data_IF_597572154017
#
_entry.id   IF_597572154017
#
_cell.length_a   1.000
_cell.length_b   1.000
_cell.length_c   1.000
_cell.angle_alpha   90.00
_cell.angle_beta   90.00
_cell.angle_gamma   90.00
#
_symmetry.space_group_name_H-M   'P 1'
#
loop_
_entity.id
_entity.type
_entity.pdbx_description
1 polymer ?
#
# COMPACT_ATOMS: atom_id res chain seq x y z
N UNK A 1 -35.95 -7.64 9.90
CA UNK A 1 -35.11 -8.08 8.70
C UNK A 1 -35.44 -7.32 7.47
N UNK A 2 -34.04 -6.82 6.99
CA UNK A 2 -34.41 -6.02 5.08
C UNK A 2 -34.94 -7.27 4.61
N UNK A 3 -35.70 -6.80 3.36
CA UNK A 3 -36.12 -7.42 2.52
C UNK A 3 -35.02 -8.45 1.99
N UNK A 4 -33.63 -7.73 1.82
CA UNK A 4 -32.86 -8.63 1.39
C UNK A 4 -32.51 -10.08 2.08
N UNK A 5 -32.29 -9.87 3.12
CA UNK A 5 -32.15 -10.63 4.14
C UNK A 5 -32.89 -12.14 4.03
N UNK A 6 -34.58 -11.51 3.71
CA UNK A 6 -35.01 -12.86 3.72
C UNK A 6 -35.10 -13.67 2.27
N UNK A 7 -34.42 -12.62 1.40
CA UNK A 7 -34.32 -13.56 0.05
C UNK A 7 -32.46 -13.95 0.07
N UNK A 8 -32.08 -14.10 0.60
CA UNK A 8 -30.42 -14.49 0.78
C UNK A 8 -30.46 -15.18 2.22
N UNK A 9 -31.63 -15.44 2.94
CA UNK A 9 -31.58 -16.41 4.09
C UNK A 9 -30.98 -17.91 3.87
N UNK A 10 -31.07 -18.46 3.25
CA UNK A 10 -30.27 -19.77 2.75
C UNK A 10 -28.38 -19.37 2.96
N UNK A 11 -27.66 -18.31 2.21
CA UNK A 11 -26.81 -17.99 2.60
C UNK A 11 -26.58 -17.31 3.88
N UNK A 12 -26.90 -16.93 4.86
CA UNK A 12 -26.91 -16.72 6.06
C UNK A 12 -26.53 -17.83 7.27
N UNK A 13 -24.95 -17.71 7.57
CA UNK A 13 -24.37 -18.69 8.60
C UNK A 13 -23.86 -17.87 9.41
N UNK A 14 -23.18 -18.22 10.75
CA UNK A 14 -22.36 -18.13 11.60
C UNK A 14 -21.26 -18.19 10.98
N UNK A 15 -20.50 -17.96 11.92
CA UNK A 15 -18.43 -17.44 10.80
C UNK A 15 -17.97 -18.93 11.68
N UNK A 16 -18.63 -20.14 12.32
CA UNK A 16 -17.41 -20.53 12.43
C UNK A 16 -18.13 -21.71 11.25
N UNK A 17 -19.47 -21.49 11.34
CA UNK A 17 -20.56 -22.72 10.25
C UNK A 17 -19.88 -22.04 8.71
N UNK A 18 -19.69 -21.34 8.52
CA UNK A 18 -18.64 -20.69 6.96
C UNK A 18 -17.35 -21.69 6.87
N UNK A 19 -16.04 -21.28 7.81
CA UNK A 19 -15.39 -22.28 7.71
C UNK A 19 -15.70 -23.17 8.01
N UNK A 20 -16.64 -24.10 8.66
CA UNK A 20 -16.75 -25.38 7.83
C UNK A 20 -17.10 -26.04 6.26
N UNK A 21 -17.69 -24.61 6.00
CA UNK A 21 -18.17 -24.95 4.04
C UNK A 21 -16.98 -24.75 3.35
N UNK A 22 -15.66 -24.20 4.18
CA UNK A 22 -14.24 -23.97 3.69
C UNK A 22 -13.13 -25.32 3.83
N UNK A 23 -13.54 -25.93 5.05
CA UNK A 23 -13.02 -26.92 5.08
C UNK A 23 -11.99 -27.96 4.14
N UNK A 24 -11.85 -28.11 2.86
CA UNK A 24 -11.10 -28.44 1.97
C UNK A 24 -10.70 -27.72 1.39
N UNK A 25 -10.78 -26.57 1.10
CA UNK A 25 -9.30 -25.36 0.67
C UNK A 25 -8.22 -25.91 1.29
N UNK A 26 -7.28 -25.36 0.36
CA UNK A 26 -6.04 -25.28 0.32
C UNK A 26 -5.37 -24.08 0.36
N UNK A 27 -5.61 -23.03 0.06
CA UNK A 27 -5.35 -22.22 -0.27
C UNK A 27 -6.56 -21.01 -0.07
N UNK A 28 -6.06 -20.19 0.92
CA UNK A 28 -7.34 -18.74 1.10
C UNK A 28 -6.67 -17.44 1.02
N UNK A 29 -7.71 -16.59 1.33
CA UNK A 29 -7.17 -15.22 0.74
C UNK A 29 -8.10 -14.61 1.79
N UNK A 30 -7.48 -13.62 2.40
CA UNK A 30 -8.42 -11.99 3.05
C UNK A 30 -8.55 -10.58 2.00
N UNK A 31 -9.48 -10.10 2.32
CA UNK A 31 -10.03 -8.27 1.86
C UNK A 31 -8.40 -7.76 2.48
N UNK A 32 -7.81 -6.63 1.70
CA UNK A 32 -6.74 -6.51 1.82
C UNK A 32 -7.15 -5.39 3.23
N UNK A 33 -6.48 -4.53 4.14
CA UNK A 33 -6.14 -4.41 5.18
C UNK A 33 -7.66 -3.62 6.36
N UNK A 34 -8.15 -3.01 5.66
CA UNK A 34 -10.19 -2.66 6.52
C UNK A 34 -11.01 -3.27 5.63
N UNK A 35 -10.78 -4.55 4.35
CA UNK A 35 -11.83 -5.13 3.94
C UNK A 35 -11.36 -6.54 4.52
N UNK A 36 -10.33 -7.01 5.12
CA UNK A 36 -10.10 -7.95 5.67
C UNK A 36 -10.98 -8.06 7.35
N UNK A 37 -12.08 -8.99 7.22
CA UNK A 37 -13.13 -9.36 8.31
C UNK A 37 -12.50 -10.15 9.78
N UNK A 38 -12.34 -9.59 10.95
CA UNK A 38 -11.26 -9.78 11.84
C UNK A 38 -12.60 -11.17 12.78
N UNK A 39 -14.02 -10.95 12.33
CA UNK A 39 -14.50 -12.08 13.04
C UNK A 39 -14.19 -13.48 11.84
N UNK A 40 -14.21 -13.60 10.50
CA UNK A 40 -13.76 -14.60 9.99
C UNK A 40 -12.21 -15.17 10.57
N UNK A 41 -11.49 -14.11 10.48
CA UNK A 41 -9.94 -14.52 10.79
C UNK A 41 -9.98 -14.77 12.44
N UNK A 42 -11.09 -15.06 13.13
CA UNK A 42 -11.05 -15.23 14.46
C UNK A 42 -11.68 -16.51 14.08
N UNK A 43 -13.04 -16.92 13.61
CA UNK A 43 -13.51 -18.36 13.17
C UNK A 43 -12.86 -19.14 12.88
N UNK A 44 -11.49 -18.50 11.72
CA UNK A 44 -10.53 -19.77 11.26
C UNK A 44 -10.11 -20.58 12.36
N UNK A 45 -9.59 -19.48 12.91
CA UNK A 45 -8.39 -19.87 14.39
C UNK A 45 -9.10 -20.66 15.27
N UNK A 46 -10.37 -20.69 15.91
CA UNK A 46 -11.52 -21.35 16.45
C UNK A 46 -11.12 -22.85 16.33
N UNK A 47 -11.34 -22.96 14.42
CA UNK A 47 -10.98 -24.03 13.73
C UNK A 47 -10.20 -24.39 13.41
N UNK A 48 -9.05 -24.50 13.55
CA UNK A 48 -7.65 -24.69 13.11
C UNK A 48 -7.83 -25.79 12.80
N UNK A 49 -8.23 -26.77 13.49
CA UNK A 49 -7.55 -28.27 13.39
C UNK A 49 -8.73 -28.67 12.59
N UNK A 50 -9.43 -27.81 11.60
CA UNK A 50 -10.59 -28.81 10.52
C UNK A 50 -9.13 -28.76 8.99
N UNK A 51 -8.18 -28.05 9.61
CA UNK A 51 -7.28 -27.98 8.51
C UNK A 51 -5.75 -28.68 8.82
N UNK A 52 -4.95 -28.86 7.63
CA UNK A 52 -3.27 -29.15 7.58
C UNK A 52 -2.69 -28.61 6.81
N UNK A 53 -1.92 -27.54 7.19
CA UNK A 53 -0.97 -26.54 6.58
C UNK A 53 -1.77 -25.65 5.52
N UNK A 54 -2.70 -25.12 5.16
CA UNK A 54 -3.51 -24.36 4.73
C UNK A 54 -2.93 -23.27 4.38
N UNK A 55 -2.54 -23.07 3.17
CA UNK A 55 -1.94 -21.46 2.45
C UNK A 55 -2.79 -20.53 2.86
N UNK A 56 -2.42 -19.32 3.39
CA UNK A 56 -2.74 -17.88 3.53
C UNK A 56 -2.02 -17.30 2.59
N UNK A 57 -2.75 -16.93 1.60
CA UNK A 57 -1.95 -15.47 0.45
C UNK A 57 -2.54 -14.54 0.84
N UNK A 58 -2.22 -13.03 1.38
CA UNK A 58 -2.66 -11.83 1.42
C UNK A 58 -1.43 -11.01 1.61
N UNK A 59 -1.38 -9.61 1.20
CA UNK A 59 -0.32 -8.48 1.63
C UNK A 59 -0.12 -8.04 2.86
N UNK A 60 -1.11 -6.74 3.23
CA UNK A 60 -1.00 -6.46 4.50
C UNK A 60 -2.34 -6.65 5.10
N UNK A 61 -2.09 -7.09 6.22
CA UNK A 61 -3.10 -7.13 7.42
C UNK A 61 -2.58 -6.31 8.72
N UNK A 62 -3.62 -5.97 9.29
CA UNK A 62 -3.30 -5.34 10.43
C UNK A 62 -4.35 -5.63 11.27
N UNK A 63 -4.98 -6.57 11.16
CA UNK A 63 -5.00 -7.73 12.43
C UNK A 63 -4.43 -8.34 13.26
N UNK A 64 -4.60 -9.75 13.93
CA UNK A 64 -4.47 -9.88 14.85
C UNK A 64 -3.27 -11.45 14.49
N UNK A 65 -3.02 -11.67 13.06
CA UNK A 65 -2.07 -12.20 12.46
C UNK A 65 -1.90 -13.84 13.31
N UNK A 66 -2.95 -14.23 13.89
CA UNK A 66 -2.31 -15.81 14.94
C UNK A 66 -2.14 -16.49 14.15
N UNK A 67 -2.81 -16.69 12.72
CA UNK A 67 -2.46 -17.70 11.38
C UNK A 67 -1.08 -17.55 11.07
N UNK A 68 -0.31 -16.51 11.24
CA UNK A 68 1.20 -16.67 10.83
C UNK A 68 2.16 -17.16 12.48
N UNK A 69 1.49 -17.44 13.22
CA UNK A 69 2.18 -17.69 14.48
C UNK A 69 2.84 -19.11 14.55
N UNK A 70 3.99 -19.59 15.10
CA UNK A 70 4.69 -20.80 14.93
C UNK A 70 3.59 -21.51 15.78
N UNK A 71 2.91 -21.54 16.74
CA UNK A 71 2.25 -22.21 17.68
C UNK A 71 0.97 -22.89 16.59
N UNK A 72 0.58 -22.05 15.56
CA UNK A 72 -0.25 -22.23 14.66
C UNK A 72 0.55 -22.94 13.25
N UNK A 73 1.26 -23.01 12.87
CA UNK A 73 2.15 -23.92 11.94
C UNK A 73 2.08 -24.86 11.48
N UNK A 74 1.08 -25.61 12.37
CA UNK A 74 0.53 -27.06 11.87
C UNK A 74 -0.32 -27.36 11.27
N UNK A 75 -1.36 -26.19 11.19
CA UNK A 75 -2.54 -25.85 10.48
C UNK A 75 -2.35 -24.66 9.76
N UNK A 76 -1.31 -24.02 9.50
CA UNK A 76 -1.57 -22.84 8.50
C UNK A 76 0.13 -22.50 7.97
N UNK A 77 0.08 -22.14 6.46
CA UNK A 77 1.31 -21.99 6.38
C UNK A 77 0.80 -20.39 5.33
N UNK A 78 1.46 -18.95 5.85
CA UNK A 78 1.23 -18.00 5.60
C UNK A 78 2.52 -17.82 4.51
N UNK A 79 2.29 -17.37 3.31
CA UNK A 79 3.18 -16.65 2.11
C UNK A 79 2.87 -14.61 2.43
N UNK A 80 3.27 -14.10 2.61
CA UNK A 80 3.06 -12.70 2.22
C UNK A 80 3.48 -12.18 1.21
N UNK A 81 2.99 -11.53 0.42
CA UNK A 81 3.35 -10.78 -1.03
C UNK A 81 3.91 -9.24 -0.04
N UNK A 82 2.84 -8.91 0.92
CA UNK A 82 3.51 -7.41 1.56
C UNK A 82 3.66 -7.70 3.32
N UNK A 83 5.14 -7.46 3.79
CA UNK A 83 5.33 -8.01 5.00
C UNK A 83 4.91 -7.23 6.02
N UNK A 84 3.56 -7.22 6.89
CA UNK A 84 3.50 -6.61 8.39
C UNK A 84 4.53 -6.58 9.44
N UNK A 85 3.99 -6.11 10.45
CA UNK A 85 4.40 -6.36 11.74
C UNK A 85 4.66 -7.51 12.38
N UNK A 86 3.19 -8.14 12.09
CA UNK A 86 2.48 -8.97 13.43
C UNK A 86 3.14 -10.42 11.77
N UNK A 87 3.34 -10.00 10.64
CA UNK A 87 3.68 -11.24 10.23
C UNK A 87 5.16 -11.21 9.46
N UNK A 88 6.22 -10.32 9.98
CA UNK A 88 7.55 -10.24 9.94
C UNK A 88 8.16 -11.59 10.56
N UNK A 89 7.79 -12.39 11.75
CA UNK A 89 8.80 -13.34 11.86
C UNK A 89 8.32 -14.54 11.08
N UNK A 90 6.96 -14.81 10.67
CA UNK A 90 6.82 -15.96 9.88
C UNK A 90 7.75 -16.14 8.76
N UNK A 91 7.64 -14.70 7.95
CA UNK A 91 7.95 -14.37 6.52
C UNK A 91 9.72 -14.88 6.23
N UNK A 92 9.89 -14.58 7.59
CA UNK A 92 11.53 -14.94 7.91
C UNK A 92 12.31 -15.72 8.48
N UNK A 93 11.20 -17.25 8.66
CA UNK A 93 11.01 -18.57 9.39
C UNK A 93 10.68 -19.98 8.53
N UNK A 94 11.44 -21.09 8.74
CA UNK A 94 11.03 -22.47 8.32
C UNK A 94 9.07 -22.76 8.27
N UNK A 95 8.13 -21.44 8.47
CA UNK A 95 6.63 -21.98 8.64
C UNK A 95 6.09 -20.80 8.12
N UNK A 96 6.71 -19.65 7.45
CA UNK A 96 5.89 -19.19 6.40
C UNK A 96 7.05 -18.40 5.16
N UNK A 97 6.79 -17.64 4.11
CA UNK A 97 7.37 -17.27 2.88
C UNK A 97 6.77 -15.82 3.01
N UNK A 98 7.46 -15.66 1.96
CA UNK A 98 7.18 -14.18 1.35
C UNK A 98 7.50 -14.03 -0.50
N UNK A 99 6.68 -14.19 -0.97
CA UNK A 99 6.44 -13.34 -2.48
C UNK A 99 6.83 -12.50 -3.02
N UNK A 100 8.08 -11.97 -3.63
CA UNK A 100 8.08 -10.86 -4.09
C UNK A 100 7.20 -10.25 -5.30
N UNK A 101 7.06 -9.20 -5.56
CA UNK A 101 5.62 -9.09 -6.43
C UNK A 101 5.60 -7.28 -6.77
N UNK A 102 5.01 -7.06 -7.59
CA UNK A 102 5.09 -5.31 -7.62
C UNK A 102 3.77 -5.68 -7.51
N UNK A 103 2.66 -4.28 -6.37
CA UNK A 103 1.76 -4.24 -6.51
C UNK A 103 0.51 -4.39 -7.82
N UNK A 104 0.93 -3.55 -8.54
CA UNK A 104 -0.11 -3.25 -9.76
C UNK A 104 -0.14 -5.31 -10.53
N UNK A 105 0.71 -6.34 -10.43
CA UNK A 105 0.74 -7.46 -10.75
C UNK A 105 -0.16 -8.38 -9.97
N UNK A 106 -0.57 -8.17 -8.72
CA UNK A 106 -1.01 -9.30 -7.72
C UNK A 106 -2.67 -9.23 -8.02
N UNK A 107 -3.03 -8.34 -9.27
CA UNK A 107 -4.77 -8.51 -9.44
C UNK A 107 -4.64 -9.67 -10.32
N UNK A 108 -3.47 -10.10 -11.28
CA UNK A 108 -3.12 -11.02 -12.09
C UNK A 108 -2.88 -12.24 -11.40
N UNK A 109 -1.78 -12.06 -10.22
CA UNK A 109 -1.68 -13.44 -9.87
C UNK A 109 -3.21 -14.34 -8.65
N UNK A 110 -3.90 -13.10 -8.80
CA UNK A 110 -4.83 -13.75 -7.32
C UNK A 110 -6.05 -13.91 -8.39
N UNK A 111 -6.17 -13.11 -9.87
CA UNK A 111 -7.43 -13.32 -10.62
C UNK A 111 -7.33 -14.81 -11.32
N UNK A 112 -8.58 -14.95 -11.79
CA UNK A 112 -8.51 -16.40 -12.61
C UNK A 112 -7.80 -16.90 -13.56
N UNK A 113 -7.21 -18.17 -13.20
CA UNK A 113 -5.95 -19.11 -13.81
C UNK A 113 -4.63 -18.33 -13.07
N UNK A 114 -4.75 -17.45 -12.34
CA UNK A 114 -3.63 -17.11 -11.50
C UNK A 114 -2.67 -18.22 -10.38
N UNK A 115 -1.36 -18.58 -10.25
CA UNK A 115 -0.94 -18.88 -9.40
C UNK A 115 -0.68 -19.19 -7.86
N UNK A 116 -1.81 -17.84 -7.39
CA UNK A 116 -2.20 -17.94 -6.21
C UNK A 116 -4.06 -17.50 -6.19
N UNK A 117 -4.94 -17.60 -7.25
CA UNK A 117 -5.94 -17.95 -7.39
C UNK A 117 -6.46 -18.74 -5.80
N UNK A 118 -7.52 -18.21 -4.94
CA UNK A 118 -7.55 -18.92 -3.88
C UNK A 118 -8.58 -19.54 -3.90
N UNK A 119 -8.99 -20.96 -3.06
CA UNK A 119 -10.26 -21.80 -3.10
C UNK A 119 -10.99 -21.03 -2.46
N UNK A 120 -10.80 -19.81 -1.05
CA UNK A 120 -11.78 -18.84 -0.48
C UNK A 120 -11.30 -17.88 -0.13
N UNK A 121 -12.37 -16.88 -0.32
CA UNK A 121 -12.23 -15.76 -0.07
C UNK A 121 -12.71 -15.08 0.98
N UNK A 122 -11.84 -14.38 2.36
CA UNK A 122 -12.75 -13.82 3.84
C UNK A 122 -12.06 -12.53 3.60
N UNK A 123 -13.70 -12.16 3.45
CA UNK A 123 -13.61 -10.69 3.46
C UNK A 123 -14.98 -9.58 4.29
N UNK A 124 -14.94 -8.57 4.17
CA UNK A 124 -16.06 -7.78 4.79
C UNK A 124 -16.71 -6.93 3.60
N UNK A 125 -17.86 -6.64 3.44
CA UNK A 125 -18.45 -5.64 2.78
C UNK A 125 -19.52 -4.86 2.93
N UNK A 126 -19.65 -3.54 2.34
CA UNK A 126 -20.69 -2.46 2.98
C UNK A 126 -22.10 -3.82 3.14
N UNK A 127 -23.13 -3.17 3.14
CA UNK A 127 -24.63 -3.54 3.15
C UNK A 127 -25.15 -3.34 1.52
N UNK A 128 -25.73 -4.27 0.72
CA UNK A 128 -25.84 -4.09 -0.44
C UNK A 128 -26.84 -3.02 -0.41
N UNK A 129 -27.17 -2.38 -1.94
CA UNK A 129 -28.26 -1.10 -1.87
C UNK A 129 -29.07 -1.85 -2.59
N UNK A 130 -30.42 -1.47 -3.07
CA UNK A 130 -31.85 -2.25 -3.60
C UNK A 130 -31.35 -2.72 -4.75
N UNK A 131 -30.43 -2.50 -5.89
CA UNK A 131 -29.76 -3.55 -6.76
C UNK A 131 -29.39 -4.88 -6.35
N UNK A 132 -29.14 -4.98 -4.92
CA UNK A 132 -28.31 -6.17 -4.73
C UNK A 132 -26.50 -5.78 -4.71
N UNK A 133 -25.64 -4.83 -4.89
CA UNK A 133 -24.44 -4.49 -5.14
C UNK A 133 -24.03 -3.89 -3.72
N UNK A 134 -22.82 -4.87 -3.02
CA UNK A 134 -21.98 -4.21 -1.71
C UNK A 134 -21.13 -3.70 -2.61
N UNK A 135 -20.36 -3.03 -1.72
CA UNK A 135 -19.15 -1.97 -1.64
C UNK A 135 -17.99 -2.91 -1.18
N UNK A 136 -16.74 -3.01 -1.60
CA UNK A 136 -15.51 -3.72 -1.21
C UNK A 136 -14.87 -2.50 -0.22
N UNK A 137 -15.78 -1.06 -0.08
CA UNK A 137 -15.74 -0.75 0.76
C UNK A 137 -14.34 -0.06 0.90
N UNK A 138 -13.43 -0.23 1.71
CA UNK A 138 -12.08 0.73 1.68
C UNK A 138 -10.93 0.08 1.28
N UNK A 139 -10.86 -0.94 0.74
CA UNK A 139 -9.95 -2.00 -0.17
C UNK A 139 -10.37 -2.75 -1.31
N UNK A 140 -10.21 -1.96 -2.25
CA UNK A 140 -10.96 -2.58 -3.97
C UNK A 140 -9.57 -3.21 -4.42
N UNK A 141 -8.22 -2.94 -4.62
CA UNK A 141 -6.93 -4.16 -5.45
C UNK A 141 -7.25 -5.20 -5.30
N UNK A 142 -6.33 -6.17 -5.16
CA UNK A 142 -6.23 -7.62 -5.47
C UNK A 142 -7.75 -8.20 -4.88
N UNK A 143 -8.25 -7.51 -3.78
CA UNK A 143 -9.54 -7.90 -3.06
C UNK A 143 -10.53 -8.71 -4.28
N UNK A 144 -10.50 -7.50 -5.37
CA UNK A 144 -11.79 -7.67 -5.88
C UNK A 144 -11.30 -9.20 -7.01
N UNK A 145 -9.91 -9.11 -7.54
CA UNK A 145 -9.69 -10.12 -8.33
C UNK A 145 -9.57 -11.27 -7.41
N UNK A 146 -9.02 -11.58 -6.29
CA UNK A 146 -9.12 -12.71 -5.56
C UNK A 146 -10.36 -13.18 -5.04
N UNK A 147 -11.62 -12.02 -5.22
CA UNK A 147 -12.73 -12.69 -4.25
C UNK A 147 -13.29 -13.26 -5.89
N UNK A 148 -13.67 -12.73 -7.50
CA UNK A 148 -13.81 -12.89 -8.58
C UNK A 148 -13.73 -14.07 -9.26
N UNK A 149 -11.99 -14.29 -8.65
CA UNK A 149 -11.58 -16.14 -8.99
C UNK A 149 -11.77 -17.30 -7.86
N UNK A 150 -12.29 -16.89 -6.57
CA UNK A 150 -12.39 -17.41 -5.80
C UNK A 150 -13.38 -18.63 -5.62
N UNK A 151 -13.21 -19.62 -5.42
CA UNK A 151 -14.14 -20.83 -5.63
C UNK A 151 -15.06 -20.90 -4.46
N UNK A 152 -15.37 -20.24 -3.54
CA UNK A 152 -16.03 -19.67 -2.25
C UNK A 152 -15.74 -18.52 -1.88
N UNK A 153 -17.06 -17.41 -2.10
CA UNK A 153 -16.64 -16.40 -1.32
C UNK A 153 -17.53 -16.05 0.17
N UNK A 154 -16.99 -16.20 1.34
CA UNK A 154 -17.32 -15.88 2.29
C UNK A 154 -17.34 -14.33 2.77
N UNK A 155 -18.53 -13.16 2.72
CA UNK A 155 -18.53 -12.10 3.27
C UNK A 155 -18.98 -12.04 4.53
N UNK A 156 -18.64 -11.03 5.02
CA UNK A 156 -19.30 -10.10 6.45
C UNK A 156 -19.95 -8.98 5.65
N UNK A 157 -21.02 -8.78 5.93
CA UNK A 157 -21.89 -7.40 5.77
C UNK A 157 -21.90 -6.77 6.84
N UNK A 158 -21.45 -5.56 6.94
CA UNK A 158 -20.99 -4.60 7.72
C UNK A 158 -21.47 -3.60 7.49
N UNK A 159 -22.41 -2.79 8.70
CA UNK A 159 -23.56 -1.17 7.97
C UNK A 159 -22.04 -0.13 8.18
N UNK A 160 -20.46 -0.40 9.23
CA UNK A 160 -19.71 -0.27 9.14
C UNK A 160 -19.08 0.31 7.93
N UNK A 161 -19.03 -0.41 7.58
CA UNK A 161 -18.38 -0.35 5.69
C UNK A 161 -18.61 1.15 5.11
N UNK A 162 -18.05 1.41 4.74
CA UNK A 162 -18.91 2.83 3.99
C UNK A 162 -18.94 2.42 2.09
N UNK A 163 -20.18 2.67 1.76
CA UNK A 163 -20.17 2.76 0.72
C UNK A 163 -19.18 3.14 -0.42
N UNK A 164 -18.00 2.87 -1.25
CA UNK A 164 -17.15 3.58 -1.55
C UNK A 164 -17.60 3.32 -3.34
N UNK A 165 -17.30 4.23 -4.24
CA UNK A 165 -17.85 4.15 -5.98
C UNK A 165 -16.37 4.27 -6.75
N UNK A 166 -16.70 3.65 -7.67
CA UNK A 166 -15.76 3.33 -8.79
C UNK A 166 -15.70 1.38 -9.19
N UNK A 167 -15.01 1.11 -9.67
CA UNK A 167 -14.98 -0.15 -10.00
C UNK A 167 -14.82 -1.04 -8.69
N UNK A 168 -15.65 -1.05 -7.68
CA UNK A 168 -15.08 -1.57 -6.50
C UNK A 168 -16.69 -2.04 -5.76
N UNK A 169 -17.26 -2.61 -6.30
CA UNK A 169 -18.35 -3.34 -6.50
C UNK A 169 -18.56 -4.74 -6.20
N UNK A 170 -19.10 -5.71 -5.53
CA UNK A 170 -19.54 -7.40 -5.61
C UNK A 170 -20.87 -7.31 -5.36
N UNK A 171 -22.13 -8.16 -6.34
CA UNK A 171 -23.47 -8.41 -5.81
C UNK A 171 -23.28 -9.65 -5.23
N UNK A 172 -24.36 -9.51 -4.59
CA UNK A 172 -24.96 -10.27 -3.50
C UNK A 172 -25.15 -11.80 -3.85
N UNK A 173 -25.40 -11.85 -5.18
CA UNK A 173 -25.68 -13.66 -6.08
C UNK A 173 -24.71 -13.83 -5.53
N UNK A 174 -23.17 -13.39 -6.04
CA UNK A 174 -21.62 -14.32 -5.97
C UNK A 174 -20.88 -14.11 -4.80
N UNK A 175 -21.67 -13.67 -3.49
CA UNK A 175 -21.39 -13.96 -2.20
C UNK A 175 -22.47 -15.51 -1.65
N UNK A 176 -21.09 -16.35 -1.37
CA UNK A 176 -21.81 -18.06 -0.61
C UNK A 176 -22.43 -18.10 0.33
N UNK A 177 -21.31 -17.49 1.11
CA UNK A 177 -21.49 -17.45 2.51
C UNK A 177 -21.87 -16.05 3.34
N UNK A 178 -23.04 -15.72 3.89
CA UNK A 178 -23.07 -14.15 4.42
C UNK A 178 -22.89 -14.21 5.80
N UNK A 179 -22.60 -13.31 6.25
CA UNK A 179 -22.08 -13.37 7.92
C UNK A 179 -22.77 -11.74 7.99
N UNK A 180 -24.08 -11.78 9.25
CA UNK A 180 -24.57 -10.68 9.53
C UNK A 180 -24.10 -9.83 10.89
N UNK A 181 -22.93 -9.69 10.94
CA UNK A 181 -22.40 -9.19 12.35
C UNK A 181 -21.64 -7.45 12.19
N UNK A 182 -22.34 -6.66 12.93
CA UNK A 182 -21.40 -4.85 12.84
C UNK A 182 -20.40 -5.02 13.54
N UNK A 183 -19.07 -5.06 13.12
CA UNK A 183 -17.95 -4.47 13.76
C UNK A 183 -17.17 -3.09 13.28
N UNK A 184 -16.95 -2.83 14.43
CA UNK A 184 -15.79 -1.19 14.20
C UNK A 184 -14.93 -1.26 12.74
N UNK A 185 -15.36 -0.63 12.24
CA UNK A 185 -13.77 -0.57 10.91
C UNK A 185 -12.11 0.32 11.86
N UNK A 186 -11.25 -0.33 11.86
CA UNK A 186 -10.13 -0.49 12.43
C UNK A 186 -9.26 1.38 11.93
N UNK A 187 -9.67 2.01 12.76
CA UNK A 187 -8.34 3.34 12.25
C UNK A 187 -7.04 3.19 12.53
N UNK A 188 -6.15 4.08 11.97
CA UNK A 188 -5.24 4.54 12.08
C UNK A 188 -5.02 5.74 12.24
N UNK A 189 -4.57 6.23 13.28
CA UNK A 189 -4.38 7.70 14.07
C UNK A 189 -3.43 8.47 12.87
N UNK A 190 -3.61 9.71 13.01
CA UNK A 190 -2.92 10.88 12.15
C UNK A 190 -1.28 10.50 12.92
N UNK A 191 -0.11 10.14 12.35
CA UNK A 191 1.16 10.26 12.21
C UNK A 191 1.67 12.09 12.89
N UNK A 192 2.26 11.21 14.05
CA UNK A 192 3.05 12.50 14.47
C UNK A 192 4.42 13.15 14.14
N UNK A 193 4.49 14.37 12.99
CA UNK A 193 5.43 14.68 12.72
C UNK A 193 6.17 15.94 13.19
N UNK A 194 7.68 15.41 13.71
CA UNK A 194 8.65 16.08 13.81
C UNK A 194 9.81 16.91 13.17
N UNK A 195 10.47 17.52 13.95
CA UNK A 195 11.15 18.69 12.58
C UNK A 195 11.61 18.10 11.79
N UNK A 196 12.11 17.13 12.00
CA UNK A 196 12.96 16.16 10.67
C UNK A 196 12.13 15.84 9.62
N UNK A 197 10.98 15.24 9.75
CA UNK A 197 9.72 15.02 8.67
C UNK A 197 9.71 16.59 8.02
N UNK A 198 9.56 17.48 8.81
CA UNK A 198 8.99 18.65 8.59
C UNK A 198 10.13 18.99 7.22
N UNK A 199 11.31 18.97 7.76
CA UNK A 199 12.56 19.64 6.74
C UNK A 199 12.31 18.86 5.08
N UNK A 200 11.98 18.02 5.59
CA UNK A 200 12.30 17.33 4.39
C UNK A 200 10.73 17.15 3.72
N UNK A 201 9.90 17.48 4.46
CA UNK A 201 8.21 17.76 3.67
C UNK A 201 8.70 19.13 2.79
N UNK A 202 8.88 20.06 3.36
CA UNK A 202 9.37 21.41 2.88
C UNK A 202 10.03 20.93 1.59
N UNK A 203 11.49 20.32 1.57
CA UNK A 203 12.05 19.89 0.43
C UNK A 203 10.95 18.80 -0.59
N UNK A 204 10.69 18.36 -0.49
CA UNK A 204 9.31 17.22 -1.80
C UNK A 204 8.56 18.43 -1.78
N UNK A 205 7.91 19.69 -0.95
CA UNK A 205 6.70 19.87 -1.73
C UNK A 205 7.29 21.09 -2.38
N UNK A 206 8.29 21.81 -1.98
CA UNK A 206 9.44 22.61 -3.21
C UNK A 206 9.19 22.02 -4.68
N UNK A 207 9.16 21.15 -4.72
CA UNK A 207 9.25 20.22 -6.17
C UNK A 207 7.78 20.33 -6.80
N UNK A 208 6.94 20.57 -6.16
CA UNK A 208 5.51 20.04 -6.26
C UNK A 208 5.08 21.64 -7.08
N UNK A 209 4.28 21.69 -8.23
CA UNK A 209 3.26 23.35 -8.49
C UNK A 209 2.04 23.02 -8.51
N UNK A 210 1.40 23.65 -8.47
CA UNK A 210 0.06 24.11 -8.83
C UNK A 210 -0.36 22.70 -9.95
N UNK A 211 -1.64 22.48 -9.86
CA UNK A 211 -2.38 21.44 -10.95
C UNK A 211 -1.63 20.40 -11.17
N UNK A 212 -0.26 20.20 -10.14
CA UNK A 212 0.05 18.78 -10.26
C UNK A 212 -0.48 17.79 -9.99
N UNK A 213 -0.69 16.06 -10.24
CA UNK A 213 -0.99 15.33 -9.73
C UNK A 213 -0.37 13.87 -8.93
N UNK A 214 -0.75 13.99 -7.73
CA UNK A 214 -0.49 12.88 -6.51
C UNK A 214 -0.41 11.89 -6.24
N UNK A 215 0.81 11.33 -5.85
CA UNK A 215 0.95 10.14 -5.09
C UNK A 215 1.52 10.02 -3.89
N UNK A 216 0.53 9.81 -2.60
CA UNK A 216 1.58 9.66 -1.19
C UNK A 216 1.44 8.64 -0.66
N UNK A 217 2.40 8.22 0.30
CA UNK A 217 2.04 7.03 0.89
C UNK A 217 1.73 7.68 2.32
N UNK A 218 1.26 6.16 3.58
CA UNK A 218 1.69 6.73 4.48
C UNK A 218 2.93 7.01 5.71
N UNK A 219 2.35 7.08 6.78
CA UNK A 219 4.26 7.90 7.48
C UNK A 219 3.87 9.28 7.55
N UNK A 220 4.82 9.94 8.03
CA UNK A 220 5.27 11.07 8.94
C UNK A 220 5.50 11.63 7.75
N UNK A 221 6.49 11.01 6.94
CA UNK A 221 6.75 11.91 6.03
C UNK A 221 6.01 12.79 5.16
N UNK A 222 4.83 11.78 4.25
CA UNK A 222 3.94 12.18 3.28
C UNK A 222 3.04 13.37 4.49
N UNK A 223 2.68 12.64 4.94
CA UNK A 223 1.79 13.54 5.90
C UNK A 223 2.40 15.23 6.76
N UNK A 224 3.38 15.27 6.39
CA UNK A 224 5.00 16.24 6.40
C UNK A 224 4.52 17.29 5.24
N UNK A 225 4.56 16.72 4.08
CA UNK A 225 4.64 17.13 2.83
C UNK A 225 2.83 17.73 2.47
N UNK A 226 1.76 16.78 3.15
CA UNK A 226 0.35 17.74 3.03
C UNK A 226 0.59 19.02 3.63
N UNK A 227 1.52 19.71 5.09
CA UNK A 227 1.25 20.54 5.40
C UNK A 227 1.53 21.74 4.63
N UNK A 228 2.58 21.23 3.61
CA UNK A 228 3.28 22.68 2.65
C UNK A 228 2.41 23.07 1.43
N UNK A 229 1.53 21.86 1.22
CA UNK A 229 0.76 21.80 0.22
C UNK A 229 -0.80 23.18 0.37
N UNK A 230 -1.06 23.77 1.41
CA UNK A 230 -2.06 24.24 1.77
C UNK A 230 -1.93 25.71 1.05
N UNK A 231 -1.15 26.31 0.40
CA UNK A 231 -0.92 27.72 -0.45
C UNK A 231 -1.12 26.92 -1.89
N UNK A 232 -1.04 25.68 -2.11
CA UNK A 232 -1.07 25.66 -3.82
C UNK A 232 -2.31 25.18 -4.06
N UNK A 233 -2.38 25.35 -5.47
CA UNK A 233 -4.02 25.36 -6.68
C UNK A 233 -4.08 24.12 -6.89
N UNK A 234 -5.53 23.87 -7.47
CA UNK A 234 -5.64 22.62 -8.39
C UNK A 234 -5.46 21.40 -8.16
N UNK A 235 -4.97 20.91 -7.31
CA UNK A 235 -3.67 19.58 -7.04
C UNK A 235 -4.96 18.46 -7.43
N UNK A 236 -4.35 17.07 -7.90
CA UNK A 236 -5.07 16.48 -8.36
C UNK A 236 -4.64 14.81 -7.44
N UNK A 237 -5.59 13.76 -7.25
CA UNK A 237 -5.01 12.95 -6.28
C UNK A 237 -5.43 11.51 -7.40
N UNK A 238 -3.97 10.70 -8.22
CA UNK A 238 -3.88 9.17 -8.20
C UNK A 238 -2.80 8.32 -7.63
N UNK A 239 -3.48 7.76 -6.98
CA UNK A 239 -2.52 7.25 -5.51
C UNK A 239 -3.03 5.90 -5.11
N UNK A 240 -2.29 5.11 -4.85
CA UNK A 240 -2.25 3.69 -4.09
C UNK A 240 -3.25 3.98 -3.05
N UNK A 241 -3.33 4.58 -2.09
CA UNK A 241 -4.18 4.91 -1.27
C UNK A 241 -4.45 6.43 -0.85
N UNK A 242 -5.40 6.59 0.11
CA UNK A 242 -5.71 8.27 0.53
C UNK A 242 -6.02 7.79 2.07
N UNK A 243 -5.41 8.71 2.63
CA UNK A 243 -5.15 9.51 4.26
C UNK A 243 -6.40 10.33 4.60
N UNK A 244 -6.51 10.70 5.77
CA UNK A 244 -6.89 12.02 6.40
C UNK A 244 -6.88 13.15 5.95
N UNK A 245 -5.16 13.66 5.82
CA UNK A 245 -4.69 15.10 5.43
C UNK A 245 -5.44 14.92 4.19
N UNK A 246 -5.40 14.58 3.09
CA UNK A 246 -6.42 14.84 1.69
C UNK A 246 -7.29 15.13 1.82
N UNK A 247 -8.41 14.86 2.70
CA UNK A 247 -9.80 15.14 2.76
C UNK A 247 -9.65 16.48 3.72
N UNK A 248 -8.92 16.74 4.28
CA UNK A 248 -8.63 18.41 4.48
C UNK A 248 -7.84 19.05 3.75
N UNK A 249 -7.44 18.69 2.46
CA UNK A 249 -7.06 19.21 0.80
C UNK A 249 -7.58 20.02 0.22
N UNK A 250 -8.82 18.85 0.07
CA UNK A 250 -9.81 18.57 -0.54
C UNK A 250 -11.12 19.85 -0.11
N UNK A 251 -11.17 19.96 1.62
CA UNK A 251 -11.96 20.96 2.14
C UNK A 251 -11.82 22.33 2.17
N UNK A 252 -10.30 22.60 2.21
CA UNK A 252 -9.91 23.82 1.68
C UNK A 252 -9.84 23.98 0.66
N UNK A 253 -10.01 23.59 -0.55
CA UNK A 253 -9.83 23.74 -2.20
C UNK A 253 -8.92 23.30 -2.89
N UNK A 254 -7.46 23.15 -2.40
CA UNK A 254 -6.46 22.59 -2.55
C UNK A 254 -6.13 21.55 -3.88
N UNK A 255 -7.00 20.61 -3.35
CA UNK A 255 -6.77 19.52 -3.89
C UNK A 255 -8.22 19.39 -5.07
N UNK A 256 -8.60 19.78 -6.07
CA UNK A 256 -9.51 20.00 -6.80
C UNK A 256 -10.00 19.20 -7.92
N UNK A 257 -8.70 18.51 -8.22
CA UNK A 257 -8.82 17.45 -9.45
C UNK A 257 -9.00 17.87 -10.59
N UNK A 258 -9.52 19.10 -10.67
CA UNK A 258 -9.99 19.99 -11.62
C UNK A 258 -8.58 19.83 -13.61
N UNK A 259 -8.00 19.83 -12.93
CA UNK A 259 -6.33 20.36 -13.59
C UNK A 259 -5.65 18.86 -14.27
N UNK A 260 -6.26 17.79 -13.55
CA UNK A 260 -6.16 16.17 -14.11
C UNK A 260 -6.58 16.32 -15.10
N UNK A 261 -5.80 15.72 -16.60
CA UNK A 261 -6.37 15.01 -17.78
C UNK A 261 -6.67 13.96 -18.19
N UNK A 262 -6.12 12.88 -17.33
CA UNK A 262 -6.91 11.56 -16.97
C UNK A 262 -7.78 11.70 -15.54
N UNK A 263 -8.62 10.85 -15.23
CA UNK A 263 -9.69 10.67 -14.47
C UNK A 263 -10.22 12.43 -14.15
N UNK A 264 -10.48 13.42 -14.63
CA UNK A 264 -10.47 14.68 -13.64
C UNK A 264 -11.86 14.62 -12.93
N UNK A 265 -11.63 15.44 -11.94
CA UNK A 265 -12.69 16.00 -11.05
C UNK A 265 -13.05 14.69 -10.23
N UNK A 266 -11.79 13.57 -10.16
CA UNK A 266 -11.57 12.36 -9.22
C UNK A 266 -10.51 12.12 -8.49
N UNK A 267 -10.89 12.12 -7.29
CA UNK A 267 -9.52 11.42 -6.28
C UNK A 267 -10.10 10.02 -7.10
N UNK A 268 -8.40 8.90 -7.38
CA UNK A 268 -8.51 7.93 -7.85
C UNK A 268 -7.40 6.88 -7.01
N UNK A 269 -8.16 6.41 -6.08
CA UNK A 269 -7.44 5.67 -5.34
C UNK A 269 -7.78 3.91 -5.40
N UNK A 270 -6.82 2.72 -5.11
CA UNK A 270 -7.10 1.78 -4.52
C UNK A 270 -7.86 0.70 -3.31
N UNK A 271 -6.61 1.95 -2.44
CA UNK A 271 -7.99 1.43 -0.98
C UNK A 271 -7.66 3.27 -0.38
N UNK A 272 -8.50 3.04 1.04
CA UNK A 272 -8.45 4.14 1.66
C UNK A 272 -7.89 3.88 3.38
N UNK A 273 -6.82 4.42 3.91
CA UNK A 273 -6.40 4.68 5.24
C UNK A 273 -6.59 5.43 6.19
N UNK A 274 -7.02 5.70 6.89
CA UNK A 274 -6.58 6.59 7.98
C UNK A 274 -8.09 6.38 9.11
N UNK A 275 -8.61 7.52 9.62
CA UNK A 275 -9.84 7.29 10.55
C UNK A 275 -10.93 7.65 10.19
N UNK A 276 -12.37 7.31 11.18
CA UNK A 276 -13.78 7.71 11.01
C UNK A 276 -14.10 9.02 10.05
N UNK A 277 -12.90 10.08 10.23
CA UNK A 277 -13.28 10.82 9.33
C UNK A 277 -12.85 10.84 7.77
N UNK A 278 -12.09 9.74 7.13
CA UNK A 278 -11.57 9.74 5.53
C UNK A 278 -12.90 8.53 5.49
N UNK A 279 -13.54 7.87 6.46
CA UNK A 279 -14.34 6.61 5.92
C UNK A 279 -15.60 7.49 5.94
N UNK A 280 -16.03 8.35 6.69
CA UNK A 280 -17.73 9.34 6.29
C UNK A 280 -17.35 9.82 5.18
N UNK A 281 -16.36 10.73 4.75
CA UNK A 281 -16.20 11.45 3.50
C UNK A 281 -16.29 10.80 2.33
N UNK A 282 -16.13 9.13 2.20
CA UNK A 282 -15.97 8.74 1.08
C UNK A 282 -16.63 7.87 0.88
N UNK A 283 -17.79 7.52 1.99
CA UNK A 283 -19.33 7.00 2.23
C UNK A 283 -20.59 7.95 0.73
N UNK A 284 -20.75 6.92 -0.29
CA UNK A 284 -21.16 7.62 -1.09
C UNK A 284 -21.18 8.50 -1.86
N UNK A 285 -19.78 9.07 -1.99
CA UNK A 285 -19.04 10.38 -2.33
C UNK A 285 -18.24 10.14 -3.90
N UNK A 286 -19.09 10.96 -4.86
CA UNK A 286 -19.29 10.88 -6.19
C UNK A 286 -17.69 11.27 -6.62
N UNK A 287 -16.88 11.84 -6.05
CA UNK A 287 -15.74 12.69 -6.23
C UNK A 287 -14.45 11.76 -6.09
N UNK A 288 -14.79 10.28 -4.81
CA UNK A 288 -13.75 9.54 -5.01
C UNK A 288 -13.87 8.00 -5.82
N UNK A 289 -13.25 7.89 -6.46
CA UNK A 289 -13.07 6.38 -7.00
C UNK A 289 -11.94 5.62 -6.26
N UNK A 290 -12.84 3.92 -6.15
CA UNK A 290 -11.47 2.75 -5.92
C UNK A 290 -11.98 2.06 -6.87
N UNK A 291 -10.46 1.57 -7.06
CA UNK A 291 -10.54 1.05 -8.20
C UNK A 291 -9.27 -0.08 -8.11
N UNK A 292 -9.54 -1.68 -8.80
CA UNK A 292 -8.75 -2.94 -8.26
C UNK A 292 -6.92 -1.82 -8.79
N UNK A 293 -5.77 -2.74 -8.11
CA UNK A 293 -5.18 -2.49 -7.73
C UNK A 293 -4.04 -1.97 -9.60
N UNK A 294 -4.61 -3.31 -10.77
CA UNK A 294 -3.44 -3.03 -12.01
C UNK A 294 -4.59 -1.87 -12.67
N UNK A 295 -5.47 -1.38 -12.19
CA UNK A 295 -5.86 -0.04 -12.55
C UNK A 295 -5.18 0.98 -12.28
N UNK A 296 -5.55 0.82 -11.07
CA UNK A 296 -4.48 2.65 -9.89
C UNK A 296 -2.73 2.34 -10.20
N UNK A 297 -2.33 1.13 -10.25
CA UNK A 297 -0.65 1.33 -9.62
C UNK A 297 -0.12 0.86 -10.91
N UNK A 298 -0.92 0.47 -12.16
CA UNK A 298 -0.22 0.34 -13.59
C UNK A 298 0.34 1.49 -14.40
N UNK A 299 2.26 1.53 -14.02
CA UNK A 299 2.58 2.40 -14.65
C UNK A 299 2.09 2.87 -16.05
N UNK A 300 1.55 2.29 -17.12
CA UNK A 300 1.20 2.92 -18.25
C UNK A 300 -0.23 3.46 -17.62
N UNK A 301 -0.94 3.24 -16.92
CA UNK A 301 -1.63 4.11 -16.36
C UNK A 301 -1.43 5.24 -15.38
N UNK A 302 -0.90 5.47 -14.84
CA UNK A 302 0.14 6.34 -13.92
C UNK A 302 0.48 7.68 -14.66
N UNK A 303 0.88 7.06 -15.98
CA UNK A 303 1.89 7.53 -16.59
C UNK A 303 0.83 8.56 -17.68
N UNK A 304 -0.96 8.65 -18.01
CA UNK A 304 -1.52 9.11 -18.63
C UNK A 304 -1.84 10.58 -17.36
N UNK A 305 -1.68 10.52 -16.43
CA UNK A 305 -1.46 11.69 -15.94
C UNK A 305 -0.29 12.85 -16.04
N UNK A 306 -0.65 13.57 -16.79
CA UNK A 306 0.55 15.30 -16.67
C UNK A 306 1.02 15.30 -15.41
N UNK A 307 2.50 15.78 -14.98
CA UNK A 307 2.51 16.20 -13.97
C UNK A 307 2.37 15.26 -12.59
N UNK A 308 2.97 14.33 -13.05
CA UNK A 308 2.27 12.77 -11.35
C UNK A 308 3.74 13.07 -10.44
N UNK A 309 3.66 13.65 -9.94
CA UNK A 309 4.51 13.22 -8.49
C UNK A 309 4.10 12.26 -7.82
N UNK A 310 5.25 11.41 -7.63
CA UNK A 310 5.09 10.31 -6.42
C UNK A 310 6.13 10.65 -5.44
N UNK A 311 5.80 10.22 -4.26
CA UNK A 311 6.59 10.65 -3.03
C UNK A 311 6.20 9.22 -2.14
N UNK A 312 7.71 8.46 -2.06
CA UNK A 312 7.64 6.95 -1.60
C UNK A 312 8.70 7.72 -0.46
N UNK A 313 8.91 5.94 0.41
CA UNK A 313 10.23 6.45 1.29
C UNK A 313 11.36 4.80 1.10
N UNK A 314 12.23 5.18 1.45
CA UNK A 314 13.18 3.93 1.31
C UNK A 314 13.76 4.17 2.82
N UNK A 315 14.87 2.95 2.73
CA UNK A 315 15.34 2.42 4.31
C UNK A 315 16.88 3.18 4.23
N UNK A 316 17.38 2.65 2.43
CA UNK A 316 18.74 3.24 2.32
C UNK A 316 18.99 3.63 1.06
N UNK A 317 19.83 4.11 0.60
CA UNK A 317 20.23 4.46 -0.76
C UNK A 317 21.94 4.52 -1.32
N UNK A 318 21.68 3.96 -2.08
CA UNK A 318 24.01 3.90 -1.93
C UNK A 318 23.58 4.77 -3.07
N UNK A 319 25.50 4.98 -3.47
CA UNK A 319 25.79 6.22 -3.93
C UNK A 319 26.29 6.27 -5.51
N UNK A 320 25.06 4.71 -5.92
CA UNK A 320 24.46 4.66 -7.37
C UNK A 320 23.62 5.49 -7.89
N UNK A 321 22.63 5.72 -6.78
CA UNK A 321 21.08 5.99 -6.62
C UNK A 321 20.49 4.50 -6.58
N UNK A 322 20.92 3.25 -6.19
CA UNK A 322 19.95 2.22 -6.17
C UNK A 322 19.49 2.45 -4.67
N UNK A 323 17.74 1.84 -4.43
CA UNK A 323 16.97 2.49 -3.16
C UNK A 323 16.75 0.72 -2.80
N UNK A 324 17.03 0.31 -1.62
CA UNK A 324 16.51 -0.36 -0.48
C UNK A 324 15.00 0.43 0.28
N UNK A 325 14.34 -0.66 0.42
CA UNK A 325 13.21 0.16 0.82
C UNK A 325 12.34 -1.30 1.74
N UNK A 326 12.59 -2.63 1.45
CA UNK A 326 11.95 -3.57 2.11
C UNK A 326 13.23 -4.14 2.89
N UNK A 327 14.10 -4.04 3.15
CA UNK A 327 15.34 -5.31 3.50
C UNK A 327 16.36 -4.45 4.82
N UNK A 328 16.11 -4.96 6.42
CA UNK A 328 16.68 -4.90 7.28
C UNK A 328 17.69 -6.02 8.35
N UNK A 329 18.72 -5.17 8.39
CA UNK A 329 19.75 -6.68 9.20
C UNK A 329 19.42 -8.08 8.56
N UNK A 330 19.80 -8.34 7.69
CA UNK A 330 19.78 -9.62 7.16
C UNK A 330 18.34 -10.09 6.78
N UNK A 331 16.96 -9.27 7.63
CA UNK A 331 15.60 -9.79 7.27
C UNK A 331 14.71 -9.07 5.84
N UNK A 332 13.77 -9.95 5.45
CA UNK A 332 13.20 -9.58 4.65
C UNK A 332 11.73 -8.60 5.51
N UNK A 333 12.18 -7.08 5.57
CA UNK A 333 10.83 -5.86 6.55
C UNK A 333 9.87 -5.83 6.29
N UNK A 334 9.70 -5.78 4.59
CA UNK A 334 8.19 -5.45 4.17
C UNK A 334 8.00 -6.00 2.75
N UNK A 335 7.54 -5.18 1.63
CA UNK A 335 7.57 -5.27 0.21
C UNK A 335 7.98 -4.34 -0.22
N UNK A 336 7.97 -4.39 -1.98
CA UNK A 336 8.08 -3.28 -2.33
C UNK A 336 6.53 -2.60 -2.58
N UNK A 337 5.85 -3.21 -2.53
CA UNK A 337 4.14 -2.49 -2.25
C UNK A 337 4.41 -1.69 -3.84
N UNK A 338 3.79 -0.82 -4.22
CA UNK A 338 3.13 0.28 -5.11
C UNK A 338 4.54 1.68 -5.31
N UNK A 339 5.72 1.21 -4.75
CA UNK A 339 7.01 2.08 -5.03
C UNK A 339 7.09 2.21 -6.57
N UNK A 340 7.33 0.98 -6.81
CA UNK A 340 7.69 0.59 -8.18
C UNK A 340 7.20 1.48 -9.20
N UNK A 341 6.00 0.97 -9.30
CA UNK A 341 4.72 1.02 -9.79
C UNK A 341 4.80 2.77 -9.60
N UNK A 342 4.50 3.08 -9.30
CA UNK A 342 4.46 5.18 -8.60
C UNK A 342 5.94 5.76 -9.58
N UNK A 343 6.76 4.83 -8.99
CA UNK A 343 8.31 5.74 -9.51
C UNK A 343 8.36 4.98 -11.25
N UNK A 344 7.97 4.70 -11.52
CA UNK A 344 7.81 3.91 -13.05
C UNK A 344 6.72 5.02 -13.41
N UNK A 345 5.46 4.78 -13.30
CA UNK A 345 4.74 5.77 -13.53
C UNK A 345 4.85 7.68 -13.91
N UNK A 346 5.38 7.71 -12.64
CA UNK A 346 5.65 8.82 -12.54
C UNK A 346 6.65 9.67 -13.40
N UNK A 347 8.16 9.18 -13.62
CA UNK A 347 9.10 9.09 -14.93
C UNK A 347 8.59 8.73 -16.12
N UNK A 348 7.27 7.95 -16.26
CA UNK A 348 7.29 7.92 -17.83
C UNK A 348 6.03 9.15 -18.24
N UNK A 349 5.46 9.81 -17.09
CA UNK A 349 4.28 11.10 -16.98
C UNK A 349 4.86 12.36 -17.86
N UNK A 350 4.45 12.67 -18.46
CA UNK A 350 4.80 14.19 -19.40
C UNK A 350 4.72 15.43 -18.20
N UNK A 351 6.26 15.62 -17.58
CA UNK A 351 6.29 16.88 -16.54
C UNK A 351 6.61 16.16 -15.38
N UNK A 352 6.27 14.59 -15.36
CA UNK A 352 6.26 14.26 -14.03
C UNK A 352 7.88 14.00 -13.08
N UNK A 353 7.83 13.65 -11.43
CA UNK A 353 8.68 13.43 -11.30
C UNK A 353 8.41 12.38 -10.11
N UNK A 354 9.64 11.21 -9.50
CA UNK A 354 9.27 10.74 -9.01
C UNK A 354 10.22 11.19 -7.63
N UNK A 355 9.99 10.62 -6.53
CA UNK A 355 10.86 11.46 -5.18
C UNK A 355 10.73 9.79 -4.07
N UNK A 356 11.73 9.60 -3.83
CA UNK A 356 12.14 8.83 -2.46
C UNK A 356 12.92 10.10 -1.38
N UNK A 357 12.06 9.87 -0.28
CA UNK A 357 12.09 10.49 0.42
C UNK A 357 12.62 9.97 1.99
N UNK A 358 13.63 9.75 2.83
CA UNK A 358 13.99 8.93 3.56
C UNK A 358 15.00 10.01 4.82
N UNK A 359 15.01 9.99 6.13
CA UNK A 359 16.01 10.50 6.81
C UNK A 359 17.49 10.21 6.68
N UNK A 360 18.11 11.31 6.76
CA UNK A 360 19.99 10.82 6.71
C UNK A 360 20.39 9.72 7.38
N UNK A 361 19.55 9.21 8.63
CA UNK A 361 20.27 8.47 9.49
C UNK A 361 19.12 7.96 10.15
N UNK A 362 19.72 7.01 10.97
CA UNK A 362 18.57 6.25 11.68
C UNK A 362 18.28 7.77 12.94
N UNK A 363 17.56 7.27 13.66
CA UNK A 363 17.13 7.95 15.22
C UNK A 363 18.01 8.21 15.95
N UNK A 364 19.06 7.39 16.15
CA UNK A 364 19.95 7.42 17.36
C UNK A 364 21.40 8.37 16.83
N UNK A 365 20.74 8.45 15.27
CA UNK A 365 22.12 8.84 14.38
C UNK A 365 23.68 8.23 14.08
N UNK A 366 23.28 6.94 14.75
CA UNK A 366 24.55 5.85 14.36
C UNK A 366 24.80 5.12 12.99
N UNK A 367 23.99 5.16 12.21
CA UNK A 367 23.92 5.17 11.43
C UNK A 367 23.62 5.56 10.21
N UNK A 368 23.93 5.71 9.12
CA UNK A 368 23.83 6.77 7.79
C UNK A 368 22.42 5.99 6.91
N UNK A 369 22.05 6.60 6.21
CA UNK A 369 20.84 5.84 5.23
C UNK A 369 21.47 6.26 3.80
N UNK A 370 22.45 7.22 3.57
CA UNK A 370 22.88 7.51 2.17
C UNK A 370 24.35 6.46 2.80
N UNK A 371 24.43 5.12 1.70
CA UNK A 371 25.43 4.48 1.62
C UNK A 371 26.52 4.33 0.66
N UNK A 372 27.79 3.86 1.27
CA UNK A 372 28.28 3.81 -0.47
C UNK A 372 27.78 2.56 -1.00
N UNK A 373 27.72 1.52 -0.82
CA UNK A 373 27.28 0.17 -1.33
C UNK A 373 26.23 -0.06 -0.58
N UNK A 374 25.30 -1.36 -0.70
CA UNK A 374 24.46 -2.32 0.50
C UNK A 374 25.62 -3.31 0.76
N UNK A 375 25.03 -3.89 1.59
CA UNK A 375 25.84 -4.92 2.24
C UNK A 375 25.35 -6.26 1.19
N UNK A 376 26.00 -7.60 0.91
CA UNK A 376 25.66 -8.47 0.20
C UNK A 376 24.69 -8.87 0.59
N UNK A 377 23.57 -9.19 -0.17
CA UNK A 377 22.19 -9.60 -0.12
C UNK A 377 21.21 -9.18 0.27
N UNK A 378 21.46 -7.30 0.33
CA UNK A 378 20.36 -6.73 0.61
C UNK A 378 19.55 -6.01 -0.87
N UNK A 379 18.34 -6.68 -1.49
CA UNK A 379 17.58 -6.80 -2.27
C UNK A 379 17.71 -5.06 -3.06
N UNK A 380 17.84 -4.50 -4.44
CA UNK A 380 17.46 -3.33 -5.00
C UNK A 380 16.04 -3.59 -5.52
N UNK A 381 15.13 -2.66 -4.20
CA UNK A 381 13.91 -2.20 -4.43
C UNK A 381 13.63 -1.56 -5.34
N UNK A 382 14.33 -0.45 -5.91
CA UNK A 382 14.27 0.77 -7.05
C UNK A 382 15.56 0.50 -7.92
N UNK A 383 15.63 0.48 -8.96
CA UNK A 383 16.47 0.16 -9.93
C UNK A 383 17.24 1.65 -9.80
N UNK A 384 18.21 1.91 -9.97
CA UNK A 384 19.43 3.29 -10.11
C UNK A 384 18.80 3.64 -11.50
N UNK A 385 18.17 3.02 -12.37
CA UNK A 385 18.01 2.94 -13.75
C UNK A 385 16.09 3.84 -13.56
N UNK A 386 15.50 3.90 -12.39
CA UNK A 386 13.98 4.68 -12.22
C UNK A 386 14.10 5.34 -11.67
N UNK A 387 15.48 5.61 -10.86
CA UNK A 387 15.39 6.95 -9.71
C UNK A 387 15.33 8.29 -10.05
N UNK A 388 14.48 9.26 -9.59
CA UNK A 388 15.01 10.47 -10.04
C UNK A 388 15.06 11.56 -8.86
N UNK A 389 14.29 11.78 -7.97
CA UNK A 389 15.11 12.75 -7.17
C UNK A 389 15.22 11.86 -5.73
N UNK A 390 16.18 12.03 -5.03
CA UNK A 390 16.67 11.61 -3.36
C UNK A 390 16.34 12.35 -2.82
N UNK A 391 15.82 12.85 -1.47
CA UNK A 391 15.24 13.87 -0.85
C UNK A 391 15.66 13.15 1.27
N UNK A 392 16.57 14.10 1.43
CA UNK A 392 16.71 14.12 2.66
C UNK A 392 16.39 15.39 3.34
N UNK A 393 16.80 15.73 4.88
CA UNK A 393 16.16 16.77 5.60
C UNK A 393 17.42 17.91 5.17
N UNK A 394 18.63 17.55 4.55
CA UNK A 394 19.64 18.24 4.25
C UNK A 394 19.52 18.65 2.72
N UNK A 395 18.47 18.12 1.68
CA UNK A 395 18.28 19.03 0.74
C UNK A 395 17.77 17.90 -0.17
N UNK A 396 17.76 18.04 -1.61
CA UNK A 396 17.66 17.44 -3.03
C UNK A 396 18.58 16.78 -3.67
N UNK A 397 18.83 15.65 -4.16
CA UNK A 397 19.48 15.05 -5.25
C UNK A 397 18.93 14.27 -6.75
N UNK A 398 18.73 15.50 -7.31
CA UNK A 398 18.51 15.13 -8.70
C UNK A 398 19.22 13.98 -9.32
N UNK A 399 19.00 12.81 -9.70
CA UNK A 399 19.90 11.73 -10.07
C UNK A 399 19.42 11.13 -11.37
N UNK A 400 18.59 12.00 -12.02
CA UNK A 400 18.37 11.42 -13.41
C UNK A 400 18.94 12.53 -14.60
N UNK A 401 19.24 11.04 -15.68
CA UNK A 401 20.96 12.20 -16.33
C UNK A 401 21.87 12.20 -15.51
N UNK A 402 21.97 11.76 -14.64
CA UNK A 402 23.54 11.71 -14.10
C UNK A 402 24.08 10.66 -14.04
N UNK A 403 25.36 11.16 -14.12
CA UNK A 403 27.42 9.97 -14.26
C UNK A 403 26.81 9.64 -12.82
N UNK A 404 27.86 8.39 -12.94
CA UNK A 404 27.45 7.69 -11.34
C UNK A 404 28.27 8.47 -10.39
N UNK A 405 29.37 9.55 -11.02
CA UNK A 405 30.34 10.48 -10.09
C UNK A 405 29.71 11.28 -10.04
N UNK A 406 28.52 11.58 -10.88
CA UNK A 406 27.43 13.35 -10.23
C UNK A 406 26.70 13.03 -9.40
N UNK A 407 26.10 11.65 -9.38
CA UNK A 407 24.93 10.71 -8.62
C UNK A 407 25.84 10.52 -6.88
N UNK A 408 27.11 10.19 -6.73
CA UNK A 408 27.52 9.98 -5.53
C UNK A 408 28.24 11.39 -5.21
N UNK A 409 28.56 12.69 -5.81
CA UNK A 409 28.58 14.00 -5.17
C UNK A 409 26.98 14.57 -4.63
N UNK A 410 26.29 14.24 -5.08
CA UNK A 410 25.01 15.02 -5.59
C UNK A 410 24.47 13.76 -3.97
N UNK A 411 24.56 12.66 -3.94
CA UNK A 411 24.16 12.09 -2.71
C UNK A 411 24.79 12.43 -1.20
N UNK A 412 26.47 12.55 -1.55
CA UNK A 412 26.88 12.47 -0.48
C UNK A 412 26.60 14.36 0.03
N UNK A 413 26.03 15.15 -0.70
CA UNK A 413 25.92 16.25 -0.26
C UNK A 413 24.38 16.37 0.52
N UNK A 414 23.64 15.76 0.43
CA UNK A 414 22.46 15.55 1.36
C UNK A 414 22.61 14.01 2.46
N UNK A 415 23.80 13.50 2.51
CA UNK A 415 23.87 12.60 3.56
C UNK A 415 23.90 13.73 4.51
N UNK A 416 23.78 13.03 6.32
CA UNK A 416 24.04 13.43 7.38
C UNK A 416 25.68 13.78 7.53
N UNK A 417 25.67 15.63 7.41
CA UNK A 417 27.48 15.91 7.91
C UNK A 417 28.47 14.75 8.66
N UNK A 418 28.12 14.35 9.67
CA UNK A 418 29.01 12.92 10.29
C UNK A 418 29.57 12.07 9.24
N UNK A 419 28.52 11.88 8.24
CA UNK A 419 29.46 10.62 7.36
C UNK A 419 29.65 10.87 6.25
N UNK A 420 29.70 12.33 5.55
CA UNK A 420 30.39 12.69 4.28
C UNK A 420 31.72 12.55 3.63
N UNK A 421 32.43 13.04 4.91
CA UNK A 421 34.11 12.53 5.00
C UNK A 421 34.48 11.16 4.39
N UNK A 422 33.90 10.45 5.24
CA UNK A 422 33.58 8.98 4.95
C UNK A 422 33.30 8.20 3.63
N UNK A 423 32.10 8.70 3.20
CA UNK A 423 31.32 8.47 2.16
C UNK A 423 32.08 9.54 0.72
N UNK A 424 33.00 10.23 1.12
CA UNK A 424 33.85 10.96 -0.43
C UNK A 424 34.87 10.61 -0.06
N UNK A 425 35.70 9.84 0.88
CA UNK A 425 37.25 8.99 1.01
C UNK A 425 36.64 7.81 0.15
N UNK A 426 35.89 6.75 0.06
CA UNK A 426 35.28 5.54 -0.56
C UNK A 426 34.76 6.06 -1.74
N UNK A 427 34.43 7.09 -2.15
CA UNK A 427 33.83 7.43 -3.41
C UNK A 427 35.13 7.71 -4.36
N UNK A 428 36.30 8.47 -3.70
CA UNK A 428 37.37 8.75 -4.97
C UNK A 428 38.39 7.50 -5.35
N UNK A 429 38.11 6.62 -4.03
CA UNK A 429 38.83 5.21 -4.13
C UNK A 429 38.38 4.60 -5.27
N UNK A 430 36.52 4.44 -5.20
CA UNK A 430 35.95 3.87 -6.39
C UNK A 430 35.64 4.21 -7.75
N UNK A 431 35.34 5.78 -7.31
CA UNK A 431 34.79 6.58 -8.74
C UNK A 431 35.82 7.63 -9.56
N UNK A 432 37.38 7.60 -8.63
CA UNK A 432 38.23 8.34 -9.05
C UNK A 432 37.19 9.78 -9.09
N UNK A 433 37.00 10.59 -7.91
CA UNK A 433 35.64 11.80 -7.60
C UNK A 433 36.88 12.85 -6.79
N UNK A 434 37.18 13.51 -7.63
CA UNK A 434 38.29 14.91 -7.36
C UNK A 434 37.07 16.11 -6.87
#
# INVERSE_FOLDING_TARGET
MEKWQEKYKAKICSPDEAIQKIKSAKRISFGHICSESSILTEALIRNKKLFKKLEIDHLLSIGKCEYAKEENSEYFHHNALFIGPKTREAANSSYGDYTPIFFYETAKIFGKDGDLSPDAMLLQVSTPDEHGYCSYGLSCDYTKSATESAKIVVAQINKFVPRTLGNCFIHIDDIDYIILEDTPIPEIPTPVVGELEEKIGANCASLINDGDTLQLGIGAIPFAVLNFLKEKKDLGIHSEMVSDGIVDLIKAGVITNKKKNFNPNKVIATFLLGTKKLYDYANNNPAIELHPVDYVNNPMIIAQNNNMISINSAIQVDLMGQVNAEYINSKQFSGPGGQVDFVRGATMSNGGKSIIALPSTTADEKISRIVFTFEKGVPVTTSRNDVDYIITEYGIAHLKGKTLRERAKLLIEIAHPKFREELRKRAIEKFEIL
#
